data_IF_542942733300
#
_entry.id   IF_542942733300
#
_cell.length_a   1.000
_cell.length_b   1.000
_cell.length_c   1.000
_cell.angle_alpha   90.00
_cell.angle_beta   90.00
_cell.angle_gamma   90.00
#
_symmetry.space_group_name_H-M   'P 1'
#
loop_
_entity.id
_entity.type
_entity.pdbx_description
1 polymer ?
#
# COMPACT_ATOMS: atom_id res chain seq x y z
N UNK A 1 -7.66 -31.39 1.94
CA UNK A 1 -7.46 -30.28 1.03
C UNK A 1 -7.30 -29.19 1.79
N UNK A 2 -6.35 -28.27 1.69
CA UNK A 2 -6.57 -26.70 2.32
C UNK A 2 -5.79 -25.75 0.66
N UNK A 3 -6.74 -24.80 0.44
CA UNK A 3 -6.47 -23.86 -0.67
C UNK A 3 -5.50 -22.85 0.17
N UNK A 4 -4.37 -22.50 -0.80
CA UNK A 4 -3.42 -21.45 -0.05
C UNK A 4 -4.34 -20.25 0.29
N UNK A 5 -3.96 -19.60 1.08
CA UNK A 5 -4.37 -17.94 0.95
C UNK A 5 -3.42 -17.08 0.06
N UNK A 6 -4.15 -16.07 -0.14
CA UNK A 6 -3.39 -14.42 -0.86
C UNK A 6 -2.71 -14.13 0.78
N UNK A 7 -1.23 -13.77 0.07
CA UNK A 7 -0.04 -13.01 1.31
C UNK A 7 0.40 -11.81 -0.19
N UNK A 8 -0.33 -10.76 0.88
CA UNK A 8 0.18 -9.51 0.27
C UNK A 8 1.81 -9.01 1.53
N UNK A 9 2.71 -8.53 0.24
CA UNK A 9 3.89 -8.22 1.42
C UNK A 9 3.95 -6.74 0.71
N UNK A 10 4.17 -6.05 2.08
CA UNK A 10 4.92 -4.51 2.25
C UNK A 10 6.08 -4.05 3.16
N UNK A 11 6.89 -3.24 1.68
CA UNK A 11 8.09 -2.42 2.88
C UNK A 11 7.52 -1.66 3.94
N UNK A 12 7.98 -1.45 5.08
CA UNK A 12 7.49 -0.72 6.27
C UNK A 12 7.95 0.71 6.04
N UNK A 13 9.11 0.93 5.33
CA UNK A 13 9.60 2.61 4.48
C UNK A 13 8.66 1.94 2.76
N UNK A 14 7.49 2.24 3.02
CA UNK A 14 7.42 3.13 1.67
C UNK A 14 8.33 3.30 0.47
N UNK A 15 8.67 3.85 0.86
CA UNK A 15 10.15 4.81 -0.20
C UNK A 15 11.32 3.84 -0.54
N UNK A 16 12.10 3.29 -1.88
CA UNK A 16 13.14 3.26 -2.34
C UNK A 16 14.20 4.81 -1.68
N UNK A 17 14.92 4.33 -0.65
CA UNK A 17 16.13 4.96 -0.15
C UNK A 17 15.70 6.61 -0.34
N UNK A 18 15.58 7.38 0.84
CA UNK A 18 15.51 8.75 0.55
C UNK A 18 16.69 9.30 0.31
N UNK A 19 17.51 8.89 -0.21
CA UNK A 19 18.89 9.31 -0.83
C UNK A 19 18.06 9.55 -2.13
N UNK A 20 17.41 8.84 -3.00
CA UNK A 20 16.98 9.09 -3.98
C UNK A 20 16.00 10.40 -3.86
N UNK A 21 15.58 11.26 -3.00
CA UNK A 21 15.09 12.13 -3.00
C UNK A 21 15.57 12.77 -2.85
N UNK A 22 16.84 12.70 -1.61
CA UNK A 22 17.73 13.62 -1.63
C UNK A 22 18.82 14.08 -2.87
N UNK A 23 18.90 12.99 -3.69
CA UNK A 23 19.49 13.04 -5.01
C UNK A 23 18.61 13.67 -6.26
N UNK A 24 17.59 13.87 -6.41
CA UNK A 24 16.06 14.99 -6.67
C UNK A 24 16.65 16.02 -6.43
N UNK A 25 16.42 16.10 -5.11
CA UNK A 25 16.39 17.51 -4.39
C UNK A 25 17.92 18.07 -5.06
N UNK A 26 19.01 17.41 -5.13
CA UNK A 26 20.46 18.18 -4.89
C UNK A 26 20.83 18.53 -6.56
N UNK A 27 20.20 17.31 -7.70
CA UNK A 27 20.27 17.74 -8.50
C UNK A 27 19.96 19.14 -9.70
N UNK A 28 20.37 19.92 -10.03
CA UNK A 28 20.08 21.02 -10.50
C UNK A 28 19.05 20.77 -12.22
N UNK A 29 18.33 21.76 -12.29
CA UNK A 29 17.16 21.56 -13.33
C UNK A 29 17.75 21.57 -14.30
N UNK A 30 18.32 21.78 -14.50
CA UNK A 30 18.73 21.93 -16.58
C UNK A 30 20.00 20.18 -16.70
N UNK A 31 20.79 19.04 -15.57
CA UNK A 31 21.26 18.30 -15.86
C UNK A 31 20.45 17.15 -16.09
N UNK A 32 19.10 17.31 -15.78
CA UNK A 32 18.10 16.07 -15.57
C UNK A 32 16.60 16.11 -16.85
N UNK A 33 16.98 16.56 -17.92
CA UNK A 33 16.52 17.08 -18.97
C UNK A 33 16.61 16.19 -20.47
N UNK A 34 17.39 14.86 -20.21
CA UNK A 34 17.18 14.02 -21.09
C UNK A 34 16.88 12.92 -20.93
N UNK A 35 16.12 12.62 -19.60
CA UNK A 35 14.98 10.95 -19.81
C UNK A 35 13.82 11.94 -19.73
N UNK A 36 12.96 11.66 -20.66
CA UNK A 36 11.87 12.66 -21.31
C UNK A 36 10.50 11.67 -20.37
N UNK A 37 10.69 10.91 -19.01
CA UNK A 37 9.34 11.03 -18.18
C UNK A 37 9.58 11.67 -17.04
N UNK A 38 8.68 12.64 -17.12
CA UNK A 38 8.02 13.32 -16.27
C UNK A 38 7.99 13.02 -14.52
N UNK A 39 9.58 13.07 -14.25
CA UNK A 39 9.88 13.23 -12.34
C UNK A 39 9.36 15.24 -12.62
N UNK A 40 10.31 16.03 -13.00
CA UNK A 40 10.11 17.48 -13.04
C UNK A 40 8.72 17.76 -13.38
N UNK A 41 7.64 17.57 -14.02
CA UNK A 41 6.51 17.46 -14.47
C UNK A 41 5.42 17.38 -13.23
N UNK A 42 5.79 16.20 -12.35
CA UNK A 42 5.17 15.86 -11.32
C UNK A 42 5.48 16.56 -9.88
N UNK A 43 6.36 17.27 -9.86
CA UNK A 43 7.24 17.99 -8.99
C UNK A 43 7.51 19.28 -9.38
N UNK A 44 5.74 19.99 -9.36
CA UNK A 44 6.32 21.25 -8.60
C UNK A 44 7.64 21.42 -7.70
N UNK A 45 8.39 22.57 -7.68
CA UNK A 45 9.17 22.68 -6.73
C UNK A 45 8.96 23.22 -5.64
N UNK A 46 8.01 24.35 -6.39
CA UNK A 46 7.11 24.97 -4.80
C UNK A 46 6.46 24.06 -4.00
N UNK A 47 5.92 22.89 -4.24
CA UNK A 47 5.23 22.11 -3.43
C UNK A 47 6.19 20.95 -2.78
N UNK A 48 7.04 20.23 -3.68
CA UNK A 48 7.98 19.75 -2.88
C UNK A 48 8.70 20.95 -1.61
N UNK A 49 9.50 21.65 -1.73
CA UNK A 49 9.70 22.55 -0.92
C UNK A 49 9.15 22.56 -0.14
N UNK A 50 7.70 22.73 0.38
CA UNK A 50 6.43 23.58 1.11
C UNK A 50 6.24 21.33 1.78
N UNK A 51 6.53 20.74 1.03
CA UNK A 51 6.06 19.26 2.06
C UNK A 51 7.71 18.93 2.25
N UNK A 52 8.56 19.83 2.21
CA UNK A 52 9.89 19.01 3.15
C UNK A 52 10.35 20.42 3.71
N UNK A 53 9.43 21.78 3.90
CA UNK A 53 10.04 23.39 4.60
C UNK A 53 9.06 23.16 5.89
N UNK A 54 9.68 23.45 6.96
CA UNK A 54 9.75 24.10 8.56
C UNK A 54 8.35 24.12 8.77
N UNK A 55 8.65 23.86 10.64
CA UNK A 55 7.75 24.35 11.39
C UNK A 55 6.44 24.67 11.98
N UNK A 56 5.32 23.97 11.39
CA UNK A 56 4.32 24.18 11.70
C UNK A 56 3.62 22.99 12.33
N UNK A 57 2.52 22.75 13.42
CA UNK A 57 1.62 21.36 14.29
C UNK A 57 1.23 20.62 13.07
N UNK A 58 1.19 20.84 12.26
CA UNK A 58 1.02 19.76 10.98
C UNK A 58 1.68 18.05 10.77
N UNK A 59 2.55 18.09 12.21
CA UNK A 59 3.68 16.89 12.31
C UNK A 59 2.16 15.76 12.85
N UNK A 60 1.18 15.21 12.34
CA UNK A 60 0.61 14.20 13.14
C UNK A 60 -0.17 13.77 11.80
N UNK A 61 -0.11 13.76 10.60
CA UNK A 61 -0.86 13.12 9.15
C UNK A 61 0.46 12.83 9.09
N UNK A 62 0.64 11.67 9.14
CA UNK A 62 1.95 10.35 8.21
C UNK A 62 2.40 10.79 6.91
N UNK A 63 3.82 11.31 7.17
CA UNK A 63 4.14 11.97 5.46
C UNK A 63 3.43 10.92 4.23
N UNK A 64 3.96 9.83 4.32
CA UNK A 64 3.69 8.77 3.39
C UNK A 64 2.13 9.05 2.85
N UNK A 65 1.23 9.01 3.56
CA UNK A 65 -0.29 9.31 3.66
C UNK A 65 -0.30 10.56 2.89
N UNK A 66 0.41 11.68 3.22
CA UNK A 66 0.27 12.82 2.76
C UNK A 66 0.67 12.86 1.05
N UNK A 67 1.86 12.51 0.58
CA UNK A 67 2.38 12.32 -0.37
C UNK A 67 1.21 11.14 -1.70
N UNK A 68 0.90 9.73 -1.13
CA UNK A 68 0.17 9.09 -1.65
C UNK A 68 -1.47 9.93 -2.27
N UNK A 69 -1.78 10.60 -1.07
CA UNK A 69 -3.28 11.20 -1.23
C UNK A 69 -2.80 12.44 -2.18
N UNK A 70 -1.74 12.93 -2.09
CA UNK A 70 -1.91 14.77 -2.94
C UNK A 70 -1.24 14.03 -3.98
N UNK A 71 -0.54 13.04 -4.61
CA UNK A 71 0.45 12.38 -5.90
C UNK A 71 0.49 10.98 -5.68
N UNK A 72 -0.48 10.07 -5.93
CA UNK A 72 0.04 8.57 -6.02
C UNK A 72 0.39 8.13 -7.28
N UNK A 73 0.65 8.81 -8.29
CA UNK A 73 1.69 8.29 -9.11
C UNK A 73 2.95 8.62 -8.46
N UNK A 74 3.34 9.62 -7.69
CA UNK A 74 4.62 10.28 -7.28
C UNK A 74 5.17 8.93 -6.06
N UNK A 75 4.00 8.45 -5.51
CA UNK A 75 4.26 7.61 -4.75
C UNK A 75 4.32 5.91 -5.40
N UNK A 76 3.40 5.84 -6.07
CA UNK A 76 3.70 4.64 -7.13
C UNK A 76 5.19 4.83 -7.50
N UNK A 77 6.16 6.10 -7.93
CA UNK A 77 7.48 5.86 -8.45
C UNK A 77 8.43 5.84 -7.22
N UNK A 78 7.95 6.45 -6.07
CA UNK A 78 9.21 5.99 -5.24
C UNK A 78 9.14 4.65 -4.71
N UNK A 79 7.77 4.15 -4.34
CA UNK A 79 8.13 2.47 -4.13
C UNK A 79 8.57 1.71 -5.08
N UNK A 80 9.13 0.88 -4.34
CA UNK A 80 10.58 -0.31 -4.61
C UNK A 80 9.69 -0.96 -5.95
N UNK A 81 10.65 -1.59 -6.91
CA UNK A 81 10.40 -2.54 -7.77
C UNK A 81 10.10 -3.94 -7.01
N UNK A 82 9.34 -4.93 -7.74
CA UNK A 82 9.46 -6.04 -7.61
C UNK A 82 11.17 -6.83 -7.65
N UNK A 83 11.91 -6.40 -8.65
CA UNK A 83 13.05 -7.01 -8.27
C UNK A 83 13.93 -6.64 -7.73
N UNK A 84 13.56 -5.54 -6.90
CA UNK A 84 14.56 -4.68 -6.19
C UNK A 84 14.52 -5.51 -4.68
N UNK A 85 13.00 -5.58 -4.20
CA UNK A 85 12.67 -5.89 -3.09
C UNK A 85 12.49 -7.40 -2.78
N UNK A 86 11.49 -8.57 -3.90
CA UNK A 86 11.46 -9.26 -3.62
C UNK A 86 13.00 -10.22 -4.47
N UNK A 87 13.52 -10.78 -3.60
CA UNK A 87 14.95 -10.95 -4.35
C UNK A 87 14.86 -12.55 -4.67
N UNK A 88 14.11 -13.57 -3.97
CA UNK A 88 13.56 -14.71 -4.38
C UNK A 88 12.42 -15.57 -4.18
N UNK A 89 11.77 -15.65 -4.96
CA UNK A 89 10.17 -16.28 -4.95
C UNK A 89 10.38 -18.11 -5.48
N UNK A 90 9.83 -18.99 -4.20
CA UNK A 90 8.98 -20.12 -4.81
C UNK A 90 8.21 -20.21 -4.06
N UNK A 91 7.02 -20.96 -4.66
CA UNK A 91 5.58 -21.95 -4.82
C UNK A 91 6.00 -23.40 -4.58
N UNK A 92 5.32 -23.97 -3.88
CA UNK A 92 5.60 -25.65 -4.48
C UNK A 92 6.85 -26.16 -4.96
N UNK A 93 8.18 -25.58 -4.29
CA UNK A 93 9.69 -25.91 -4.66
C UNK A 93 9.71 -25.25 -6.35
N UNK A 94 8.62 -24.79 -6.86
CA UNK A 94 9.05 -24.08 -8.71
C UNK A 94 9.46 -22.72 -8.04
N UNK A 95 10.20 -22.70 -8.73
CA UNK A 95 10.31 -20.80 -8.77
C UNK A 95 8.97 -20.16 -9.57
N UNK A 96 8.94 -18.90 -8.64
CA UNK A 96 7.95 -18.34 -8.93
C UNK A 96 8.35 -16.47 -9.48
N UNK A 97 7.35 -15.58 -10.60
CA UNK A 97 8.41 -14.51 -10.71
C UNK A 97 7.10 -13.53 -10.24
N UNK A 98 7.67 -12.05 -10.98
CA UNK A 98 6.88 -10.78 -10.93
C UNK A 98 5.37 -10.99 -11.25
N UNK A 99 4.71 -11.93 -12.21
CA UNK A 99 3.71 -11.81 -12.51
C UNK A 99 2.51 -13.19 -12.03
N UNK A 100 3.46 -13.68 -11.01
CA UNK A 100 2.56 -14.01 -10.45
C UNK A 100 2.15 -13.11 -8.81
N UNK A 101 2.55 -12.77 -9.06
CA UNK A 101 2.09 -11.13 -7.88
C UNK A 101 1.05 -10.05 -8.56
N UNK A 102 -0.01 -9.42 -7.90
CA UNK A 102 -0.69 -8.52 -8.20
C UNK A 102 0.29 -7.08 -7.11
N UNK A 103 0.04 -6.15 -8.15
CA UNK A 103 0.43 -5.03 -7.44
C UNK A 103 -0.37 -4.13 -6.96
N UNK A 104 0.01 -3.95 -5.48
CA UNK A 104 -1.40 -2.97 -4.80
C UNK A 104 -0.51 -1.94 -4.27
N UNK A 105 -1.64 -0.98 -4.15
CA UNK A 105 -1.11 0.31 -3.68
C UNK A 105 -1.80 0.77 -2.21
N UNK A 106 -1.03 1.10 -1.31
CA UNK A 106 -0.87 1.32 -0.14
C UNK A 106 -0.83 2.87 0.59
N UNK A 107 -1.86 3.64 0.97
CA UNK A 107 -1.44 4.70 1.61
C UNK A 107 -0.05 5.51 1.88
N UNK A 108 -0.31 4.02 3.18
CA UNK A 108 1.12 4.20 3.96
C UNK A 108 2.48 3.23 3.66
N UNK A 109 2.01 2.77 2.89
CA UNK A 109 3.44 1.64 2.32
C UNK A 109 3.91 1.66 1.01
N UNK A 110 2.93 3.00 0.08
CA UNK A 110 3.14 2.66 -1.02
C UNK A 110 2.56 1.60 -2.02
N UNK A 111 3.99 0.85 -3.14
CA UNK A 111 3.68 -0.55 -3.90
C UNK A 111 3.78 -1.61 -3.33
N UNK A 112 2.79 -2.54 -2.75
CA UNK A 112 2.81 -3.48 -2.13
C UNK A 112 2.37 -4.88 -2.93
N UNK A 113 2.67 -6.39 -2.62
CA UNK A 113 2.77 -7.20 -3.71
C UNK A 113 2.39 -8.19 -3.19
N UNK A 114 1.03 -8.43 -3.45
CA UNK A 114 0.08 -9.75 -3.77
C UNK A 114 0.63 -10.79 -3.92
N UNK A 115 0.57 -11.93 -3.84
CA UNK A 115 0.61 -13.30 -4.19
C UNK A 115 -0.60 -14.07 -3.99
N UNK A 116 -1.32 -14.17 -5.01
CA UNK A 116 -2.89 -14.49 -5.14
C UNK A 116 -3.13 -16.04 -6.06
N UNK A 117 -2.39 -16.93 -5.61
CA UNK A 117 -2.86 -18.13 -6.34
C UNK A 117 -3.28 -19.64 -5.37
N UNK A 118 -4.92 -19.22 -5.78
CA UNK A 118 -5.81 -20.16 -4.91
C UNK A 118 -5.73 -21.70 -5.38
N UNK A 119 -4.40 -22.27 -5.47
CA UNK A 119 -3.91 -23.69 -5.49
C UNK A 119 -3.89 -24.34 -4.58
N UNK A 120 -5.07 -25.56 -4.32
CA UNK A 120 -5.18 -26.28 -3.69
C UNK A 120 -3.75 -26.99 -3.12
N UNK A 121 -4.01 -26.96 -1.73
CA UNK A 121 -2.96 -27.65 -1.27
C UNK A 121 -2.81 -28.98 -0.38
N UNK A 122 -2.03 -30.04 -1.70
CA UNK A 122 -2.18 -31.26 -0.90
C UNK A 122 -1.23 -31.88 0.53
N UNK A 123 0.21 -31.57 0.21
CA UNK A 123 1.09 -31.38 0.93
C UNK A 123 0.83 -30.87 2.46
N UNK A 124 1.42 -30.70 3.51
CA UNK A 124 2.19 -29.79 4.13
C UNK A 124 3.53 -29.63 4.02
N UNK A 125 3.91 -28.37 4.79
CA UNK A 125 5.55 -28.34 5.02
C UNK A 125 6.12 -26.85 3.72
N UNK A 126 7.09 -26.67 4.32
CA UNK A 126 8.10 -25.55 3.77
C UNK A 126 8.26 -25.37 2.01
N UNK A 127 8.34 -26.69 1.91
CA UNK A 127 8.84 -27.18 0.32
C UNK A 127 7.50 -26.80 -0.75
N UNK A 128 6.40 -26.93 0.06
CA UNK A 128 5.51 -27.00 -0.24
C UNK A 128 4.20 -25.85 -0.27
N UNK A 129 4.97 -24.87 0.27
CA UNK A 129 4.51 -23.51 0.77
C UNK A 129 4.85 -22.44 0.22
N UNK A 130 4.92 -21.50 0.44
CA UNK A 130 5.33 -20.33 -0.44
C UNK A 130 6.69 -19.71 0.36
N UNK A 131 8.11 -19.26 -0.08
CA UNK A 131 9.16 -19.21 0.01
C UNK A 131 9.16 -17.65 -0.23
N UNK A 132 9.71 -16.76 0.50
CA UNK A 132 9.82 -15.26 -0.03
C UNK A 132 11.88 -15.12 0.29
N UNK A 133 11.93 -13.89 0.09
CA UNK A 133 13.55 -13.91 0.36
C UNK A 133 13.26 -12.41 -0.62
N UNK A 134 13.48 -11.16 0.51
CA UNK A 134 13.32 -9.70 0.53
C UNK A 134 14.89 -9.31 0.33
N UNK A 135 14.93 -8.38 -0.23
CA UNK A 135 16.02 -7.66 -0.14
C UNK A 135 15.55 -5.86 0.06
N UNK A 136 15.87 -5.46 1.61
CA UNK A 136 15.79 -4.57 2.45
C UNK A 136 17.20 -3.46 2.11
N UNK A 137 17.30 -2.23 1.33
CA UNK A 137 18.06 -0.89 1.43
C UNK A 137 18.47 -0.90 2.74
N UNK A 138 18.88 -0.21 3.64
CA UNK A 138 19.60 0.47 4.68
C UNK A 138 19.15 1.89 3.92
N UNK A 139 18.79 2.82 4.68
CA UNK A 139 18.26 3.88 4.67
C UNK A 139 20.43 4.22 4.84
N UNK A 140 21.00 4.27 3.95
CA UNK A 140 22.57 5.21 4.26
C UNK A 140 22.46 6.24 3.72
N UNK A 141 23.12 7.28 4.76
CA UNK A 141 23.20 8.68 4.88
C UNK A 141 21.50 9.65 5.45
N UNK A 142 21.08 9.03 5.95
CA UNK A 142 19.75 9.80 6.92
C UNK A 142 20.48 9.56 8.23
N UNK A 143 20.64 10.57 9.38
CA UNK A 143 20.71 10.96 10.62
C UNK A 143 19.38 10.03 11.43
N UNK A 144 19.81 8.79 11.59
CA UNK A 144 18.63 7.98 12.28
C UNK A 144 17.96 8.58 13.38
N UNK A 145 18.46 9.62 13.99
CA UNK A 145 17.56 10.48 15.03
C UNK A 145 16.58 11.64 14.72
N UNK A 146 17.30 11.94 13.65
CA UNK A 146 16.42 13.36 12.80
C UNK A 146 15.13 12.81 11.76
N UNK A 147 15.33 11.84 11.13
CA UNK A 147 14.66 11.32 9.94
C UNK A 147 13.77 10.40 10.35
N UNK A 148 13.66 9.47 11.30
CA UNK A 148 12.83 8.46 11.57
C UNK A 148 11.64 9.00 11.88
N UNK A 149 11.66 10.09 13.38
CA UNK A 149 10.52 10.99 13.28
C UNK A 149 9.67 11.67 12.46
N UNK A 150 10.83 11.92 11.42
CA UNK A 150 10.39 12.60 10.14
C UNK A 150 9.29 11.96 8.74
N UNK A 151 9.31 10.50 9.34
CA UNK A 151 8.19 10.02 7.99
C UNK A 151 7.77 8.80 8.88
N UNK A 152 7.79 9.61 10.16
CA UNK A 152 6.75 8.01 11.57
C UNK A 152 6.97 6.63 11.03
N UNK A 153 8.59 6.13 10.66
CA UNK A 153 9.03 5.12 10.58
C UNK A 153 9.17 4.62 11.89
N UNK A 154 8.23 3.78 12.48
CA UNK A 154 8.23 3.38 14.00
C UNK A 154 9.53 1.61 13.94
N UNK A 155 9.27 1.14 12.30
CA UNK A 155 8.96 -0.20 11.90
C UNK A 155 10.23 -0.41 10.76
N UNK A 156 11.02 -1.23 10.81
CA UNK A 156 12.44 -1.36 10.17
C UNK A 156 11.50 -3.11 9.09
N UNK A 157 11.41 -3.39 7.89
CA UNK A 157 10.54 -4.66 8.28
C UNK A 157 10.11 -4.76 7.18
N UNK A 158 9.69 -5.80 6.86
CA UNK A 158 8.25 -5.82 5.57
C UNK A 158 7.24 -6.65 6.57
N UNK A 159 5.65 -6.22 6.36
CA UNK A 159 4.53 -6.13 6.83
C UNK A 159 3.98 -7.44 5.78
N UNK A 160 3.43 -8.74 6.45
CA UNK A 160 3.37 -9.42 6.03
C UNK A 160 1.49 -9.66 6.34
N UNK A 161 0.87 -9.28 5.52
CA UNK A 161 -1.11 -9.99 5.73
C UNK A 161 -1.37 -10.96 4.88
N UNK A 162 -2.43 -12.32 5.74
CA UNK A 162 -2.73 -13.54 5.09
C UNK A 162 -3.51 -13.56 4.87
N UNK A 163 -4.52 -13.52 4.02
CA UNK A 163 -5.92 -12.97 3.85
C UNK A 163 -6.55 -13.97 2.91
N UNK A 164 -7.86 -13.81 2.71
CA UNK A 164 -8.57 -14.82 2.00
C UNK A 164 -8.48 -14.69 0.66
N UNK A 165 -8.00 -15.49 -1.08
CA UNK A 165 -8.01 -14.91 -1.76
C UNK A 165 -8.90 -13.99 -2.67
N UNK A 166 -8.59 -12.96 -3.41
CA UNK A 166 -9.54 -11.92 -4.05
C UNK A 166 -9.90 -10.75 -2.74
N UNK A 167 -9.39 -10.69 -1.46
CA UNK A 167 -9.96 -9.61 -1.22
C UNK A 167 -8.62 -8.60 -0.94
N UNK A 168 -9.40 -7.43 -0.05
CA UNK A 168 -8.29 -6.22 -0.22
C UNK A 168 -7.54 -6.66 1.42
N UNK A 169 -6.20 -6.88 1.45
CA UNK A 169 -5.14 -6.76 2.47
C UNK A 169 -5.07 -5.94 3.12
N UNK A 170 -5.57 -6.16 4.65
CA UNK A 170 -5.65 -5.30 5.84
C UNK A 170 -4.23 -4.91 6.43
N UNK A 171 -3.07 -4.16 5.59
CA UNK A 171 -1.98 -3.86 6.04
C UNK A 171 -1.63 -3.09 7.34
N UNK A 172 -2.49 -2.91 7.95
CA UNK A 172 -2.71 -1.83 9.16
C UNK A 172 -2.90 -2.71 10.19
N UNK A 173 -4.27 -3.27 10.51
CA UNK A 173 -4.37 -4.03 11.37
C UNK A 173 -4.32 -5.57 11.14
N UNK A 174 -4.39 -6.12 10.26
CA UNK A 174 -4.07 -7.40 10.22
C UNK A 174 -2.76 -7.99 9.18
N UNK A 175 -1.33 -6.77 9.37
CA UNK A 175 -0.54 -7.64 9.22
C UNK A 175 0.81 -7.96 10.44
N UNK A 176 1.68 -8.92 10.11
CA UNK A 176 2.51 -8.84 11.04
C UNK A 176 4.06 -8.37 10.32
N UNK A 177 4.89 -7.34 11.19
CA UNK A 177 5.88 -7.07 10.58
C UNK A 177 6.96 -8.25 11.12
N UNK A 178 8.06 -8.25 9.65
CA UNK A 178 9.02 -9.36 9.83
C UNK A 178 10.42 -8.39 10.13
N UNK A 179 10.96 -8.70 10.68
CA UNK A 179 12.50 -7.84 11.41
C UNK A 179 13.17 -8.73 9.94
N UNK A 180 14.63 -7.72 9.31
CA UNK A 180 15.52 -8.33 8.46
C UNK A 180 16.51 -9.21 9.48
N UNK A 181 17.45 -9.71 8.75
CA UNK A 181 18.27 -10.57 9.66
C UNK A 181 18.10 -12.12 10.23
N UNK A 182 16.72 -12.24 9.84
CA UNK A 182 16.22 -13.91 10.32
C UNK A 182 15.19 -14.08 9.38
N UNK A 183 15.64 -15.77 9.33
CA UNK A 183 14.43 -16.57 8.22
C UNK A 183 12.95 -16.86 9.55
N UNK A 184 12.25 -16.02 8.95
CA UNK A 184 10.82 -16.38 9.97
C UNK A 184 10.69 -17.31 9.00
N UNK A 185 8.99 -18.76 9.58
CA UNK A 185 8.80 -19.50 9.45
C UNK A 185 7.06 -19.15 9.92
N UNK A 186 6.03 -19.10 8.97
CA UNK A 186 4.69 -18.73 9.81
C UNK A 186 4.00 -20.55 9.36
N UNK A 187 3.32 -21.40 10.11
CA UNK A 187 2.62 -22.25 10.09
C UNK A 187 1.70 -21.76 10.13
N UNK A 188 0.29 -22.12 9.57
CA UNK A 188 -0.63 -21.40 9.32
C UNK A 188 -2.02 -22.35 9.40
N UNK A 189 -3.12 -22.34 9.78
CA UNK A 189 -4.42 -23.25 10.43
C UNK A 189 -5.32 -22.47 10.29
N UNK A 190 -6.15 -23.32 8.78
CA UNK A 190 -7.53 -22.31 7.92
C UNK A 190 -8.31 -22.76 9.05
N UNK A 191 -9.60 -21.88 9.39
CA UNK A 191 -10.77 -22.10 10.31
C UNK A 191 -11.37 -21.04 8.88
N UNK A 192 -12.66 -21.64 8.58
CA UNK A 192 -13.58 -21.06 7.58
C UNK A 192 -15.26 -21.35 8.37
N UNK A 193 -15.85 -20.28 8.73
CA UNK A 193 -17.33 -19.95 8.87
C UNK A 193 -18.44 -19.77 8.09
N UNK A 194 -19.21 -20.75 7.95
CA UNK A 194 -20.41 -20.70 7.02
C UNK A 194 -21.55 -19.94 7.95
N UNK A 195 -22.07 -19.00 7.53
CA UNK A 195 -23.14 -18.40 7.64
C UNK A 195 -24.60 -19.23 6.54
N UNK A 196 -25.71 -18.91 7.30
CA UNK A 196 -26.84 -19.24 5.92
C UNK A 196 -27.18 -18.27 5.43
N UNK A 197 -28.32 -18.29 4.31
CA UNK A 197 -28.34 -17.11 3.44
C UNK A 197 -29.86 -16.89 4.09
N UNK A 198 -30.49 -16.44 3.95
CA UNK A 198 -32.23 -15.95 3.99
C UNK A 198 -32.92 -17.01 3.56
N UNK A 199 -33.77 -17.91 4.22
CA UNK A 199 -34.09 -17.36 5.87
C UNK A 199 -33.95 -17.56 6.56
N UNK A 200 -32.76 -18.29 6.50
CA UNK A 200 -32.20 -18.93 8.01
C UNK A 200 -31.11 -17.94 8.69
N UNK A 201 -30.28 -17.15 7.78
CA UNK A 201 -29.69 -16.07 8.43
C UNK A 201 -29.83 -14.79 7.71
N UNK A 202 -29.03 -13.90 7.98
CA UNK A 202 -28.52 -12.52 7.15
C UNK A 202 -27.39 -12.13 6.40
N UNK A 203 -27.42 -13.29 5.26
CA UNK A 203 -25.68 -13.24 4.70
C UNK A 203 -26.41 -13.31 2.99
N UNK A 204 -25.69 -12.23 2.44
CA UNK A 204 -25.70 -12.00 1.16
C UNK A 204 -24.97 -11.80 0.49
N UNK A 205 -25.01 -13.18 -0.33
CA UNK A 205 -23.57 -13.28 -1.43
C UNK A 205 -23.38 -12.07 -2.72
N UNK A 206 -23.09 -10.64 -2.43
CA UNK A 206 -22.76 -9.94 -3.00
C UNK A 206 -20.92 -10.28 -3.51
N UNK A 207 -20.79 -9.60 -4.71
CA UNK A 207 -19.73 -9.53 -5.13
C UNK A 207 -19.60 -7.81 -5.81
N UNK A 208 -18.07 -6.88 -5.22
CA UNK A 208 -18.38 -5.17 -5.74
C UNK A 208 -16.57 -5.48 -6.65
N UNK A 209 -17.36 -4.85 -7.74
CA UNK A 209 -16.06 -4.18 -8.59
C UNK A 209 -15.80 -3.61 -7.85
N UNK A 210 -14.33 -3.34 -7.48
CA UNK A 210 -13.56 -2.02 -6.55
C UNK A 210 -12.37 -2.08 -7.43
N UNK A 211 -12.04 -0.73 -7.76
CA UNK A 211 -10.36 -0.35 -8.44
C UNK A 211 -9.50 -0.01 -7.45
N UNK A 212 -8.71 -0.67 -7.48
CA UNK A 212 -7.50 -0.31 -6.41
C UNK A 212 -6.93 1.23 -6.62
N UNK A 213 -6.22 1.62 -6.07
CA UNK A 213 -5.43 2.79 -5.97
C UNK A 213 -4.38 3.15 -6.90
N UNK A 214 -4.15 2.10 -7.28
CA UNK A 214 -2.57 2.26 -8.17
C UNK A 214 -3.51 1.26 -9.89
N UNK A 215 -4.25 1.51 -10.70
CA UNK A 215 -4.45 1.17 -12.23
C UNK A 215 -4.73 -0.20 -12.22
N UNK A 216 -4.97 -1.06 -11.32
CA UNK A 216 -5.53 -2.42 -11.87
C UNK A 216 -7.29 -2.42 -10.97
N UNK A 217 -7.89 -2.66 -11.61
CA UNK A 217 -9.45 -2.81 -11.74
C UNK A 217 -9.34 -4.55 -11.42
N UNK A 218 -9.76 -4.75 -9.98
CA UNK A 218 -9.94 -6.29 -9.45
C UNK A 218 -11.22 -6.73 -8.99
N UNK A 219 -11.91 -7.63 -9.21
CA UNK A 219 -12.75 -8.33 -8.83
C UNK A 219 -12.54 -8.62 -7.69
N UNK A 220 -12.78 -8.14 -6.58
CA UNK A 220 -12.68 -8.27 -5.02
C UNK A 220 -14.04 -8.98 -4.93
N UNK A 221 -13.38 -10.07 -3.68
CA UNK A 221 -14.57 -10.13 -3.31
C UNK A 221 -15.34 -9.74 -1.75
N UNK A 222 -16.94 -9.47 -2.13
CA UNK A 222 -17.12 -8.64 -1.36
C UNK A 222 -17.59 -9.10 0.14
N UNK A 223 -16.64 -8.82 1.34
CA UNK A 223 -16.42 -8.97 2.82
C UNK A 223 -17.44 -7.74 3.48
N UNK A 224 -17.57 -8.49 4.79
CA UNK A 224 -17.97 -7.18 5.98
C UNK A 224 -16.85 -5.95 5.84
N UNK A 225 -15.80 -6.04 5.85
CA UNK A 225 -14.74 -5.33 5.84
C UNK A 225 -14.73 -4.58 4.98
N UNK A 226 -14.94 -4.81 3.72
CA UNK A 226 -14.82 -4.11 2.53
C UNK A 226 -15.56 -3.46 1.88
N UNK A 227 -16.92 -3.58 2.87
CA UNK A 227 -18.44 -2.91 2.93
C UNK A 227 -18.56 -1.44 3.75
N UNK A 228 -18.40 -1.62 4.99
CA UNK A 228 -17.41 -1.09 5.92
C UNK A 228 -16.71 0.29 5.59
N UNK A 229 -15.28 -0.45 4.47
CA UNK A 229 -14.21 0.68 3.70
C UNK A 229 -15.23 1.39 2.70
N UNK A 230 -15.65 0.69 2.03
CA UNK A 230 -16.27 1.31 1.13
C UNK A 230 -17.74 2.46 1.73
N UNK A 231 -18.26 1.82 2.33
CA UNK A 231 -19.42 3.23 3.08
C UNK A 231 -18.78 4.26 3.73
N UNK A 232 -17.36 3.89 4.41
CA UNK A 232 -17.07 5.02 5.22
C UNK A 232 -16.61 5.98 3.51
N UNK A 233 -15.78 5.51 2.75
CA UNK A 233 -15.44 5.90 1.29
C UNK A 233 -16.49 7.04 0.71
N UNK A 234 -17.70 6.76 0.37
CA UNK A 234 -18.99 6.69 0.51
C UNK A 234 -19.36 8.35 1.06
N UNK A 235 -19.60 8.08 2.31
CA UNK A 235 -19.19 9.08 3.29
C UNK A 235 -18.54 10.15 3.57
N UNK A 236 -17.46 10.12 3.38
CA UNK A 236 -16.00 11.33 3.54
C UNK A 236 -16.43 11.91 1.93
N UNK A 237 -16.82 11.46 1.02
CA UNK A 237 -16.65 11.86 -0.56
C UNK A 237 -18.07 12.85 -0.67
N UNK A 238 -19.09 12.07 0.11
CA UNK A 238 -20.91 13.09 0.29
C UNK A 238 -20.76 14.19 0.99
N UNK A 239 -19.53 13.97 1.99
CA UNK A 239 -19.31 14.88 3.25
C UNK A 239 -17.99 15.85 3.08
N UNK A 240 -17.39 15.53 2.27
CA UNK A 240 -16.07 16.22 1.91
C UNK A 240 -15.87 16.86 0.47
N UNK A 241 -15.96 15.97 -0.29
CA UNK A 241 -16.21 16.24 -1.69
C UNK A 241 -14.83 15.91 -2.06
N UNK A 242 -14.38 14.73 -1.37
CA UNK A 242 -12.99 14.07 -1.81
C UNK A 242 -13.00 12.62 -1.20
N UNK A 243 -11.69 12.09 -1.89
CA UNK A 243 -11.49 10.26 -1.42
C UNK A 243 -10.55 10.09 -0.54
N UNK A 244 -10.12 9.17 0.48
CA UNK A 244 -9.39 8.81 1.23
C UNK A 244 -8.75 8.18 0.50
N UNK A 245 -7.53 7.98 0.58
CA UNK A 245 -6.03 7.32 0.37
C UNK A 245 -6.26 5.85 0.94
N UNK A 246 -6.62 5.83 1.98
CA UNK A 246 -6.61 4.62 3.27
C UNK A 246 -7.80 3.47 2.89
N UNK A 247 -8.72 3.86 1.82
CA UNK A 247 -9.80 3.46 1.65
C UNK A 247 -10.07 2.75 0.15
N UNK A 248 -10.44 2.01 0.25
CA UNK A 248 -10.92 1.56 -1.43
C UNK A 248 -11.79 2.02 -2.75
N UNK A 249 -11.57 2.66 -3.48
CA UNK A 249 -12.17 3.31 -4.57
C UNK A 249 -13.01 2.92 -5.08
N UNK A 250 -14.76 2.85 -5.00
CA UNK A 250 -15.58 2.32 -5.51
C UNK A 250 -15.78 2.36 -7.32
N UNK A 251 -16.11 1.89 -8.20
CA UNK A 251 -15.88 2.13 -9.74
C UNK A 251 -16.86 3.39 -9.98
N UNK A 252 -17.91 3.67 -9.24
CA UNK A 252 -18.59 4.93 -9.89
C UNK A 252 -17.96 6.25 -8.86
N UNK A 253 -16.20 6.06 -8.12
CA UNK A 253 -16.10 7.13 -8.00
C UNK A 253 -14.56 7.42 -8.29
N UNK A 254 -14.31 6.72 -9.41
CA UNK A 254 -13.26 6.55 -9.80
C UNK A 254 -12.20 7.96 -10.27
N UNK A 255 -13.50 8.67 -10.67
CA UNK A 255 -13.20 10.45 -11.08
C UNK A 255 -12.77 11.60 -10.13
N UNK A 256 -13.08 11.26 -9.13
CA UNK A 256 -13.47 11.99 -7.32
C UNK A 256 -11.77 12.31 -7.54
N UNK A 257 -11.71 13.43 -6.87
CA UNK A 257 -10.30 13.91 -6.45
C UNK A 257 -10.35 13.22 -4.70
N UNK A 258 -8.57 12.79 -4.40
CA UNK A 258 -8.03 12.86 -3.14
C UNK A 258 -8.30 13.89 -2.31
N UNK A 259 -8.24 13.85 -1.16
CA UNK A 259 -8.59 14.70 0.01
C UNK A 259 -6.98 15.30 0.11
N UNK A 260 -6.72 16.67 -0.03
CA UNK A 260 -5.06 16.93 -0.05
C UNK A 260 -5.10 18.30 1.03
N UNK A 261 -4.55 18.53 1.85
CA UNK A 261 -3.70 19.62 3.04
C UNK A 261 -2.59 20.52 2.29
N UNK A 262 -3.17 20.45 0.98
CA UNK A 262 -1.55 21.48 0.08
C UNK A 262 -2.45 22.38 -0.25
N UNK A 263 -3.07 23.69 -0.16
CA UNK A 263 -3.88 24.43 -0.60
C UNK A 263 -2.93 24.51 -1.47
N UNK A 264 -3.57 24.61 -3.24
CA UNK A 264 -3.12 25.25 -4.30
C UNK A 264 -4.23 26.12 -4.01
N UNK A 265 -3.95 27.38 -3.43
CA UNK A 265 -4.65 28.80 -3.65
C UNK A 265 -5.66 28.67 -4.74
N UNK A 266 -6.82 28.17 -4.63
CA UNK A 266 -8.07 28.53 -4.76
C UNK A 266 -9.78 27.90 -4.16
N UNK A 267 -9.44 26.75 -3.87
CA UNK A 267 -10.78 25.64 -3.24
C UNK A 267 -10.30 24.71 -2.61
N UNK A 268 -9.94 25.28 -1.54
CA UNK A 268 -9.22 23.74 -0.36
C UNK A 268 -10.38 23.94 0.99
N UNK A 269 -11.24 22.72 0.61
CA UNK A 269 -12.17 22.21 1.72
C UNK A 269 -11.36 21.96 2.85
N UNK A 270 -11.92 22.92 4.13
CA UNK A 270 -11.25 22.43 5.12
C UNK A 270 -11.93 20.93 6.07
N UNK A 271 -11.16 20.34 6.96
CA UNK A 271 -11.33 20.28 8.24
C UNK A 271 -10.76 18.86 9.09
N UNK A 272 -9.92 18.58 9.77
CA UNK A 272 -9.54 18.11 10.88
C UNK A 272 -9.92 18.92 12.30
N UNK A 273 -10.86 19.25 12.75
CA UNK A 273 -11.30 19.36 14.11
C UNK A 273 -13.21 18.91 13.80
N UNK A 274 -12.93 17.69 14.54
CA UNK A 274 -14.53 17.06 15.52
C UNK A 274 -13.88 15.77 15.43
N UNK A 275 -13.27 15.16 16.05
CA UNK A 275 -13.20 13.48 16.49
C UNK A 275 -12.62 13.35 17.66
#
# INVERSE_FOLDING_TARGET
YVDFPAVTVCRTNGAHGFARLQDISKKNVADTVKDKTDLWAMLNPNIMTRMMDETDNIKKLTRAQAISQHSPKMAQYLAPKYETFIVSCRFKGKKCNKTNFIKRMNGEYFKCFTFNNSATIKNVGPRWGLSLTFYLDRIYGIDLNYDMDAMDITEYGVKVSIHEPNTIPDMVNNAITISPGYNTKMALRQTVFGKMEHPWGQCDKFRVKLVDIAYEATNIAYNQDTCLKICQQRYIQGKCGCLNIMRPVPNDLLNETYCSDISDNNESTIFLNDL
#
